data_IF_291082837215
#
_entry.id   IF_291082837215
#
_cell.length_a   1.000
_cell.length_b   1.000
_cell.length_c   1.000
_cell.angle_alpha   90.00
_cell.angle_beta   90.00
_cell.angle_gamma   90.00
#
_symmetry.space_group_name_H-M   'P 1'
#
loop_
_entity.id
_entity.type
_entity.pdbx_description
1 polymer ?
#
# COMPACT_ATOMS: atom_id res chain seq x y z
N UNK A 1 -22.27 13.50 13.04
CA UNK A 1 -22.52 11.66 13.54
C UNK A 1 -21.89 10.49 12.36
N UNK A 2 -22.70 10.96 11.41
CA UNK A 2 -22.74 9.78 10.04
C UNK A 2 -21.09 10.05 9.80
N UNK A 3 -20.20 11.30 9.36
CA UNK A 3 -19.38 11.60 8.65
C UNK A 3 -18.37 11.20 9.37
N UNK A 4 -18.19 11.06 10.52
CA UNK A 4 -17.24 10.42 11.15
C UNK A 4 -17.20 9.18 11.57
N UNK A 5 -17.98 7.91 11.47
CA UNK A 5 -18.29 6.60 11.38
C UNK A 5 -17.91 6.17 9.63
N UNK A 6 -18.62 7.23 8.59
CA UNK A 6 -17.95 7.08 6.89
C UNK A 6 -16.24 7.13 7.41
N UNK A 7 -15.74 8.45 7.62
CA UNK A 7 -14.31 9.05 7.84
C UNK A 7 -13.76 7.23 8.58
N UNK A 8 -14.26 7.03 9.48
CA UNK A 8 -13.33 5.73 10.25
C UNK A 8 -13.64 4.64 9.20
N UNK A 9 -14.62 4.05 8.68
CA UNK A 9 -14.65 3.22 7.55
C UNK A 9 -13.45 3.17 6.85
N UNK A 10 -13.67 4.50 5.96
CA UNK A 10 -12.64 4.45 5.10
C UNK A 10 -10.73 4.39 5.38
N UNK A 11 -10.83 5.10 7.08
CA UNK A 11 -9.68 5.46 7.20
C UNK A 11 -9.02 3.14 8.04
N UNK A 12 -9.68 3.39 8.54
CA UNK A 12 -9.84 1.65 8.46
C UNK A 12 -9.40 1.05 7.48
N UNK A 13 -10.61 0.83 6.41
CA UNK A 13 -10.03 0.12 4.73
C UNK A 13 -8.82 0.72 4.36
N UNK A 14 -8.04 1.91 4.32
CA UNK A 14 -7.14 2.96 3.94
C UNK A 14 -5.82 2.08 4.66
N UNK A 15 -5.63 2.34 6.37
CA UNK A 15 -4.96 1.50 6.68
C UNK A 15 -4.70 -0.11 6.99
N UNK A 16 -5.59 -0.94 6.58
CA UNK A 16 -5.51 -2.62 6.29
C UNK A 16 -4.81 -2.50 4.97
N UNK A 17 -5.31 -1.55 3.72
CA UNK A 17 -4.87 -1.72 2.40
C UNK A 17 -2.93 -1.52 2.36
N UNK A 18 -2.67 -0.31 3.47
CA UNK A 18 -1.54 0.10 3.61
C UNK A 18 -0.50 -0.86 4.06
N UNK A 19 -0.71 -1.11 5.01
CA UNK A 19 0.01 -2.19 6.43
C UNK A 19 -0.31 -3.41 5.77
N UNK A 20 -1.19 -3.82 5.16
CA UNK A 20 -1.34 -5.20 4.01
C UNK A 20 -0.57 -5.21 3.17
N UNK A 21 -0.07 -4.22 2.39
CA UNK A 21 0.27 -4.11 0.88
C UNK A 21 2.23 -4.25 1.32
N UNK A 22 1.79 -3.32 2.72
CA UNK A 22 3.78 -2.93 3.06
C UNK A 22 4.12 -4.90 3.46
N UNK A 23 3.54 -5.59 4.19
CA UNK A 23 3.60 -7.14 4.86
C UNK A 23 3.46 -8.39 3.25
N UNK A 24 2.69 -7.62 2.33
CA UNK A 24 3.43 -8.53 1.26
C UNK A 24 4.50 -8.28 0.39
N UNK A 25 4.70 -6.63 0.01
CA UNK A 25 5.99 -6.40 -0.03
C UNK A 25 7.60 -6.85 0.55
N UNK A 26 7.18 -6.78 1.84
CA UNK A 26 8.24 -7.21 2.95
C UNK A 26 8.60 -8.71 2.81
N UNK A 27 7.38 -9.51 2.77
CA UNK A 27 7.61 -11.05 3.07
C UNK A 27 7.03 -11.85 2.57
N UNK A 28 6.77 -11.16 0.82
CA UNK A 28 6.47 -12.37 -0.07
C UNK A 28 7.09 -11.77 -1.62
N UNK A 29 7.08 -10.83 -1.60
CA UNK A 29 7.37 -10.15 -3.40
C UNK A 29 8.68 -10.00 -3.31
N UNK A 30 9.71 -9.21 -2.04
CA UNK A 30 10.90 -8.61 -2.28
C UNK A 30 11.66 -10.12 -2.44
N UNK A 31 11.44 -11.18 -0.87
CA UNK A 31 12.19 -12.55 -1.57
C UNK A 31 11.55 -13.26 -2.97
N UNK A 32 10.87 -13.09 -2.80
CA UNK A 32 10.70 -13.60 -4.54
C UNK A 32 11.40 -12.98 -5.70
N UNK A 33 11.27 -12.28 -5.78
CA UNK A 33 12.10 -10.94 -6.67
C UNK A 33 13.69 -11.83 -6.50
N UNK A 34 13.76 -12.03 -5.73
CA UNK A 34 15.35 -12.19 -4.74
C UNK A 34 15.63 -13.59 -5.55
N UNK A 35 14.72 -14.20 -5.72
CA UNK A 35 14.75 -16.18 -6.20
C UNK A 35 15.35 -16.18 -7.65
N UNK A 36 15.17 -14.76 -8.48
CA UNK A 36 15.29 -15.31 -9.77
C UNK A 36 17.00 -15.06 -10.34
N UNK A 37 17.26 -15.92 -11.54
CA UNK A 37 18.34 -16.53 -11.89
C UNK A 37 19.22 -15.18 -12.31
N UNK A 38 18.40 -14.54 -13.45
CA UNK A 38 19.43 -13.22 -13.89
C UNK A 38 18.63 -11.85 -13.35
N UNK A 39 19.98 -10.95 -13.25
CA UNK A 39 19.82 -9.68 -12.74
C UNK A 39 18.60 -8.89 -13.31
N UNK A 40 18.40 -8.97 -14.55
CA UNK A 40 17.59 -8.21 -15.71
C UNK A 40 16.35 -8.74 -15.38
N UNK A 41 16.19 -9.74 -14.67
CA UNK A 41 14.45 -10.37 -14.77
C UNK A 41 13.95 -9.61 -13.26
N UNK A 42 15.00 -9.90 -12.09
CA UNK A 42 14.87 -8.75 -11.29
C UNK A 42 14.00 -7.47 -11.33
N UNK A 43 15.16 -6.87 -12.23
CA UNK A 43 15.04 -5.09 -12.21
C UNK A 43 14.07 -5.25 -13.09
N UNK A 44 13.23 -6.27 -14.26
CA UNK A 44 11.92 -6.01 -15.02
C UNK A 44 11.11 -6.05 -14.21
N UNK A 45 10.81 -7.16 -13.34
CA UNK A 45 9.51 -7.05 -12.87
C UNK A 45 9.83 -6.12 -11.76
N UNK A 46 10.41 -5.96 -10.37
CA UNK A 46 10.19 -5.34 -9.64
C UNK A 46 9.60 -4.38 -10.08
N UNK A 47 10.34 -3.34 -10.94
CA UNK A 47 9.59 -1.95 -11.37
C UNK A 47 8.26 -2.45 -12.41
N UNK A 48 7.94 -3.41 -12.69
CA UNK A 48 6.43 -3.63 -13.19
C UNK A 48 5.80 -3.94 -12.01
N UNK A 49 6.22 -4.28 -10.82
CA UNK A 49 5.32 -4.47 -9.70
C UNK A 49 5.17 -3.32 -8.56
N UNK A 50 6.51 -2.36 -8.68
CA UNK A 50 6.93 -1.39 -8.03
C UNK A 50 5.85 -0.38 -8.42
N UNK A 51 6.29 0.38 -9.98
CA UNK A 51 4.75 1.25 -10.20
C UNK A 51 3.70 0.49 -10.56
N UNK A 52 2.86 -0.16 -10.42
CA UNK A 52 1.74 -0.46 -10.16
C UNK A 52 1.09 -0.24 -8.61
N UNK A 53 1.77 -0.99 -7.56
CA UNK A 53 1.96 -1.10 -5.93
C UNK A 53 2.25 0.79 -5.53
N UNK A 54 2.81 1.43 -6.05
CA UNK A 54 3.18 2.62 -5.73
C UNK A 54 1.68 3.45 -6.25
N UNK A 55 1.29 3.48 -6.99
CA UNK A 55 -0.01 3.90 -7.17
C UNK A 55 -0.75 3.94 -6.27
N UNK A 56 -1.26 2.52 -5.54
CA UNK A 56 -1.84 1.80 -4.66
C UNK A 56 -1.31 2.37 -3.24
N UNK A 57 -0.14 2.30 -3.05
CA UNK A 57 0.01 2.96 -1.58
C UNK A 57 0.28 4.69 -1.74
N UNK A 58 0.62 5.45 -2.78
CA UNK A 58 -0.10 6.83 -2.50
C UNK A 58 -1.30 7.22 -2.54
N UNK A 59 -2.02 6.47 -3.38
CA UNK A 59 -3.62 6.71 -2.56
C UNK A 59 -4.17 6.47 -1.43
N UNK A 60 -4.02 4.89 -0.66
CA UNK A 60 -4.06 4.46 0.39
C UNK A 60 -3.40 5.41 2.03
N UNK A 61 -2.60 5.90 1.24
CA UNK A 61 -1.56 7.01 1.91
C UNK A 61 -2.28 8.05 2.58
N UNK A 62 -2.65 8.67 1.30
CA UNK A 62 -3.67 10.17 0.84
C UNK A 62 -4.66 9.77 1.80
N UNK A 63 -5.52 8.78 1.45
CA UNK A 63 -6.71 8.51 2.11
C UNK A 63 -6.88 8.19 3.57
N UNK A 64 -5.93 7.85 4.22
CA UNK A 64 -5.67 7.32 5.82
C UNK A 64 -5.42 8.42 6.07
N UNK A 65 -4.35 9.94 5.66
CA UNK A 65 -3.73 10.99 5.93
C UNK A 65 -5.29 11.73 5.89
N UNK A 66 -5.83 11.82 5.08
CA UNK A 66 -6.92 12.62 5.32
C UNK A 66 -8.62 12.36 6.40
N UNK A 67 -9.05 10.94 5.99
CA UNK A 67 -9.88 10.93 6.78
C UNK A 67 -9.51 10.80 8.39
N UNK A 68 -7.80 10.37 8.70
CA UNK A 68 -7.17 10.76 10.24
C UNK A 68 -7.52 12.44 10.47
N UNK A 69 -7.19 12.86 9.60
CA UNK A 69 -6.63 14.63 9.87
C UNK A 69 -9.16 15.02 10.09
N UNK A 70 -9.44 15.04 9.56
CA UNK A 70 -10.79 15.11 9.33
C UNK A 70 -11.57 14.46 10.63
N UNK A 71 -10.96 13.06 11.09
CA UNK A 71 -11.19 12.44 12.84
C UNK A 71 -11.12 13.11 13.84
N UNK A 72 -9.75 13.61 13.73
CA UNK A 72 -9.13 14.80 14.76
C UNK A 72 -8.93 16.18 14.95
N UNK A 73 -9.41 16.91 13.59
CA UNK A 73 -9.32 18.49 13.82
C UNK A 73 -10.94 18.52 14.40
#
# INVERSE_FOLDING_TARGET
>A
MYDIAIARILHILGVVLWIGGVGFVTTVLLPTVKEFKSKEERIDFFEKAEHRFARQARLTTLLVGLTGFHMAA
#
